data_IF_636876039464
#
_entry.id   IF_636876039464
#
_cell.length_a   1.000
_cell.length_b   1.000
_cell.length_c   1.000
_cell.angle_alpha   90.00
_cell.angle_beta   90.00
_cell.angle_gamma   90.00
#
_symmetry.space_group_name_H-M   'P 1'
#
loop_
_entity.id
_entity.type
_entity.pdbx_description
1 polymer ?
#
# COMPACT_ATOMS: atom_id res chain seq x y z
N UNK A 1 0.25 -43.94 -2.00
CA UNK A 1 0.69 -42.50 -2.25
C UNK A 1 0.87 -41.69 -1.27
N UNK A 2 2.50 -41.96 -1.00
CA UNK A 2 3.28 -40.61 -0.09
C UNK A 2 1.94 -39.70 0.13
N UNK A 3 1.35 -39.09 1.03
CA UNK A 3 1.24 -38.17 1.58
C UNK A 3 2.10 -37.21 2.32
N UNK A 4 2.39 -36.32 1.46
CA UNK A 4 3.72 -34.86 2.03
C UNK A 4 3.07 -34.03 3.02
N UNK A 5 3.75 -33.57 3.89
CA UNK A 5 3.11 -32.63 5.11
C UNK A 5 3.01 -31.23 4.22
N UNK A 6 1.88 -30.76 4.07
CA UNK A 6 2.02 -28.98 3.77
C UNK A 6 2.68 -28.27 4.45
N UNK A 7 3.26 -27.57 3.99
CA UNK A 7 3.74 -26.52 4.67
C UNK A 7 2.95 -25.38 5.30
N UNK A 8 2.99 -24.72 6.24
CA UNK A 8 2.25 -23.98 6.70
C UNK A 8 2.21 -22.60 5.43
N UNK A 9 0.91 -21.85 5.12
CA UNK A 9 0.98 -20.54 4.35
C UNK A 9 2.14 -19.66 5.22
N UNK A 10 2.98 -19.08 4.25
CA UNK A 10 3.25 -17.94 4.91
C UNK A 10 2.96 -16.40 5.38
N UNK A 11 1.81 -15.89 4.72
CA UNK A 11 0.46 -15.48 5.17
C UNK A 11 -0.65 -16.02 5.55
N UNK A 12 -1.24 -14.68 6.15
CA UNK A 12 -3.18 -15.42 6.22
C UNK A 12 -3.59 -14.72 4.94
N UNK A 13 -3.88 -15.24 4.34
CA UNK A 13 -4.80 -14.85 2.41
C UNK A 13 -5.78 -14.84 2.92
N UNK A 14 -6.42 -14.72 3.46
CA UNK A 14 -7.96 -14.12 3.82
C UNK A 14 -7.64 -12.53 4.31
N UNK A 15 -6.41 -12.48 5.44
CA UNK A 15 -6.21 -11.22 6.08
C UNK A 15 -5.79 -10.17 5.00
N UNK A 16 -4.66 -10.83 4.31
CA UNK A 16 -4.09 -10.71 2.95
C UNK A 16 -5.20 -9.87 1.83
N UNK A 17 -6.49 -10.78 1.47
CA UNK A 17 -7.00 -9.97 0.54
C UNK A 17 -8.13 -9.28 1.03
N UNK A 18 -8.56 -9.50 2.19
CA UNK A 18 -9.11 -7.86 3.35
C UNK A 18 -8.57 -6.97 3.19
N UNK A 19 -7.21 -7.32 3.78
CA UNK A 19 -6.52 -5.84 4.23
C UNK A 19 -6.61 -5.67 5.49
N UNK A 20 -5.66 -5.07 6.23
CA UNK A 20 -5.51 -4.82 8.21
C UNK A 20 -5.21 -3.00 7.67
N UNK A 21 -5.68 -1.69 9.02
CA UNK A 21 -5.66 -1.17 9.15
C UNK A 21 -4.07 -0.70 9.71
N UNK A 22 -3.68 -0.03 8.91
CA UNK A 22 -2.30 0.72 9.28
C UNK A 22 -2.38 2.72 9.77
N UNK A 23 -2.10 2.80 11.11
CA UNK A 23 -2.42 4.22 11.18
C UNK A 23 -1.15 4.69 10.98
N UNK A 24 -0.65 5.74 10.09
CA UNK A 24 0.94 6.57 9.62
C UNK A 24 0.82 8.02 10.71
N UNK A 25 1.40 7.85 11.58
CA UNK A 25 1.76 8.97 12.70
C UNK A 25 3.58 9.38 11.85
N UNK A 26 3.77 10.39 12.45
CA UNK A 26 5.29 11.03 12.35
C UNK A 26 5.44 11.71 13.67
N UNK A 27 6.07 10.58 14.50
CA UNK A 27 6.66 10.88 15.96
C UNK A 27 7.74 11.91 15.64
N UNK A 28 8.06 12.63 14.93
CA UNK A 28 8.77 13.75 14.74
C UNK A 28 8.64 14.81 15.09
N UNK A 29 7.63 15.55 13.98
CA UNK A 29 6.45 16.48 13.83
C UNK A 29 5.08 16.18 14.60
N UNK A 30 4.90 15.41 15.54
CA UNK A 30 3.62 14.96 16.13
C UNK A 30 2.32 14.63 15.00
N UNK A 31 2.71 14.36 13.98
CA UNK A 31 1.69 15.06 12.75
C UNK A 31 0.87 13.45 12.69
N UNK A 32 -0.38 13.07 12.67
CA UNK A 32 -1.34 11.88 12.38
C UNK A 32 -1.90 12.47 11.00
N UNK A 33 -1.58 11.14 10.44
CA UNK A 33 -2.33 11.06 8.71
C UNK A 33 -2.90 10.32 8.46
N UNK A 34 -3.49 9.63 9.87
CA UNK A 34 -4.96 8.53 9.49
C UNK A 34 -4.63 7.40 9.34
N UNK A 35 -5.89 6.82 9.57
CA UNK A 35 -5.70 5.22 9.06
C UNK A 35 -5.91 4.65 7.40
N UNK A 36 -5.54 3.95 7.07
CA UNK A 36 -5.61 3.06 5.74
C UNK A 36 -5.31 1.57 5.88
N UNK A 37 -6.29 1.22 5.55
CA UNK A 37 -6.91 -0.25 4.87
C UNK A 37 -5.89 -0.98 3.87
N UNK A 38 -4.81 -1.52 3.74
CA UNK A 38 -3.80 -1.99 3.21
C UNK A 38 -3.90 -3.40 3.38
N UNK A 39 -4.01 -4.03 1.55
CA UNK A 39 -3.86 -5.78 1.85
C UNK A 39 -1.78 -5.86 1.46
N UNK A 40 -1.44 -7.12 1.85
CA UNK A 40 -0.60 -7.65 1.13
C UNK A 40 -0.16 -7.55 -0.16
N UNK A 41 1.01 -7.07 -0.86
CA UNK A 41 1.92 -6.76 -1.89
C UNK A 41 2.59 -8.31 -2.15
N UNK A 42 1.89 -8.80 -2.86
CA UNK A 42 2.53 -10.43 -3.23
C UNK A 42 1.73 -10.56 -4.69
N UNK A 43 2.47 -11.08 -5.51
CA UNK A 43 2.14 -11.45 -6.74
C UNK A 43 1.48 -12.87 -6.65
N UNK A 44 1.09 -13.40 -6.18
CA UNK A 44 0.81 -14.66 -5.53
C UNK A 44 -0.97 -14.01 -5.27
N UNK A 45 -1.10 -13.73 -4.94
CA UNK A 45 -2.52 -12.61 -4.47
C UNK A 45 -3.52 -12.50 -6.10
N UNK A 46 -4.36 -12.62 -5.99
CA UNK A 46 -5.01 -13.14 -7.12
C UNK A 46 -5.24 -11.66 -8.03
N UNK A 47 -6.08 -10.53 -7.04
CA UNK A 47 -5.94 -9.17 -7.71
C UNK A 47 -4.57 -8.10 -8.35
N UNK A 48 -3.31 -8.71 -7.65
CA UNK A 48 -2.13 -7.92 -7.54
C UNK A 48 -1.59 -8.72 -9.61
N UNK A 49 -1.72 -9.97 -9.40
CA UNK A 49 -1.54 -11.03 -10.69
C UNK A 49 -2.45 -10.22 -11.54
N UNK A 50 -3.46 -9.56 -11.91
CA UNK A 50 -4.64 -9.08 -12.18
C UNK A 50 -3.98 -8.08 -12.80
N UNK A 51 -3.62 -7.29 -11.52
CA UNK A 51 -3.23 -6.01 -12.16
C UNK A 51 -1.80 -5.61 -13.02
N UNK A 52 -0.60 -6.39 -12.16
CA UNK A 52 0.26 -6.37 -13.10
C UNK A 52 0.46 -7.16 -14.40
N UNK A 53 -0.59 -7.69 -14.75
CA UNK A 53 -1.05 -8.29 -16.40
C UNK A 53 -1.68 -7.07 -17.17
N UNK A 54 -2.90 -6.36 -16.35
CA UNK A 54 -2.95 -5.03 -16.98
C UNK A 54 -1.85 -4.54 -17.00
N UNK A 55 -1.27 -4.11 -16.59
CA UNK A 55 -0.15 -2.65 -16.29
C UNK A 55 0.99 -3.62 -17.73
N UNK A 56 1.46 -4.54 -17.64
CA UNK A 56 2.00 -5.08 -18.98
C UNK A 56 1.68 -5.07 -20.14
N UNK A 57 -0.22 -5.45 -19.95
CA UNK A 57 -0.58 -4.80 -21.57
C UNK A 57 -0.87 -3.24 -22.01
N UNK A 58 -0.46 -2.88 -20.79
CA UNK A 58 -0.55 -0.98 -21.03
C UNK A 58 0.86 -0.66 -21.38
N UNK A 59 1.97 -1.04 -20.65
CA UNK A 59 3.10 -0.74 -21.33
C UNK A 59 3.62 -1.27 -22.11
N UNK A 60 2.88 -2.39 -23.08
CA UNK A 60 3.34 -2.91 -24.22
C UNK A 60 2.69 -1.33 -25.35
N UNK A 61 1.77 -1.23 -25.15
CA UNK A 61 1.24 0.11 -25.52
C UNK A 61 1.58 1.25 -25.92
N UNK A 62 2.42 1.69 -24.23
CA UNK A 62 2.97 3.07 -24.55
C UNK A 62 4.25 3.24 -24.83
N UNK A 63 4.99 2.06 -25.21
CA UNK A 63 6.48 1.55 -25.71
C UNK A 63 6.75 2.34 -27.18
N UNK A 64 5.31 3.00 -27.39
CA UNK A 64 6.09 3.92 -28.76
C UNK A 64 6.06 5.24 -28.74
N UNK A 65 7.37 5.05 -28.41
CA UNK A 65 7.33 6.88 -28.39
C UNK A 65 8.60 7.47 -27.44
N UNK A 66 8.02 7.60 -26.10
CA UNK A 66 8.22 8.49 -25.39
C UNK A 66 9.04 7.95 -24.01
N UNK A 67 10.17 8.03 -23.29
CA UNK A 67 10.64 7.93 -22.56
C UNK A 67 9.95 8.75 -21.13
N UNK A 68 9.16 8.00 -20.19
CA UNK A 68 8.48 8.70 -19.36
C UNK A 68 9.27 9.70 -18.29
N UNK A 69 8.93 10.49 -17.41
CA UNK A 69 9.52 11.66 -17.10
C UNK A 69 9.29 10.89 -15.44
N UNK A 70 10.37 11.25 -14.17
CA UNK A 70 10.20 10.96 -13.01
C UNK A 70 8.64 11.04 -12.35
N UNK A 71 7.83 12.16 -12.67
CA UNK A 71 6.63 11.86 -12.34
C UNK A 71 5.66 11.04 -12.87
N UNK A 72 5.69 11.03 -14.14
CA UNK A 72 4.77 9.69 -14.87
C UNK A 72 5.34 8.54 -13.91
N UNK A 73 6.36 8.34 -13.85
CA UNK A 73 6.67 6.98 -13.29
C UNK A 73 6.17 7.12 -11.32
N UNK A 74 6.55 8.00 -10.48
CA UNK A 74 5.99 8.09 -9.28
C UNK A 74 4.50 7.45 -9.40
N UNK A 75 3.51 8.23 -10.31
CA UNK A 75 2.16 8.51 -10.67
C UNK A 75 1.86 6.79 -10.99
N UNK A 76 2.36 6.11 -11.86
CA UNK A 76 2.27 5.02 -12.48
C UNK A 76 2.48 4.21 -11.08
N UNK A 77 3.42 4.07 -10.12
CA UNK A 77 4.09 3.22 -9.18
C UNK A 77 2.62 3.83 -7.94
N UNK A 78 1.85 4.60 -7.78
CA UNK A 78 0.72 5.39 -6.98
C UNK A 78 -0.46 4.18 -7.24
N UNK A 79 -0.76 4.53 -8.47
CA UNK A 79 -1.84 4.41 -9.53
C UNK A 79 -2.32 2.88 -8.84
N UNK A 80 -0.98 2.18 -8.96
CA UNK A 80 -0.57 0.56 -9.07
C UNK A 80 -0.48 0.27 -7.79
N UNK A 81 -0.46 0.67 -6.50
CA UNK A 81 -0.41 0.80 -5.19
C UNK A 81 -1.81 1.03 -4.90
N UNK A 82 -2.56 2.12 -4.88
CA UNK A 82 -3.52 2.19 -4.69
C UNK A 82 -5.12 1.18 -5.43
N UNK A 83 -4.53 0.82 -6.93
CA UNK A 83 -5.57 -0.02 -6.83
C UNK A 83 -5.06 -1.73 -6.54
N UNK A 84 -4.11 -2.21 -5.99
CA UNK A 84 -4.07 -3.49 -5.64
C UNK A 84 -3.87 -3.69 -4.48
N UNK A 85 -3.61 -2.42 -3.34
CA UNK A 85 -3.51 -2.91 -2.20
C UNK A 85 -4.39 -1.67 -0.96
N UNK A 86 -4.53 -0.73 -1.35
CA UNK A 86 -5.59 0.33 -0.85
C UNK A 86 -6.81 -0.02 -1.31
N UNK A 87 -7.51 -0.23 0.00
CA UNK A 87 -8.91 -0.43 -0.11
C UNK A 87 -10.09 0.22 0.64
N UNK A 88 -9.22 1.05 1.34
CA UNK A 88 -10.11 2.33 2.51
C UNK A 88 -9.58 2.86 3.10
N UNK A 89 -9.81 4.08 3.65
CA UNK A 89 -8.95 5.21 4.71
C UNK A 89 -9.59 5.06 5.73
N UNK A 90 -9.13 6.18 6.57
CA UNK A 90 -10.13 6.77 7.68
C UNK A 90 -9.11 8.23 8.38
N UNK A 91 -9.41 9.11 7.19
CA UNK A 91 -8.64 10.20 6.90
C UNK A 91 -9.80 11.29 7.31
N UNK A 92 -9.20 12.68 7.69
CA UNK A 92 -9.96 13.35 8.07
C UNK A 92 -9.88 15.05 7.30
N UNK A 93 -10.62 15.58 6.70
CA UNK A 93 -10.38 16.96 6.46
C UNK A 93 -9.75 18.37 7.36
N UNK A 94 -9.41 19.51 7.18
CA UNK A 94 -9.07 20.57 7.64
C UNK A 94 -10.30 21.45 8.65
N UNK A 95 -11.57 20.30 8.51
CA UNK A 95 -12.72 20.94 9.25
C UNK A 95 -12.97 19.24 9.88
N UNK A 96 -11.81 18.60 10.21
CA UNK A 96 -12.16 17.44 11.10
C UNK A 96 -12.97 16.75 10.69
N UNK A 97 -13.58 16.85 9.30
CA UNK A 97 -14.42 16.22 8.88
C UNK A 97 -14.24 14.52 7.87
N UNK A 98 -14.55 13.04 7.94
CA UNK A 98 -14.54 12.19 7.33
C UNK A 98 -14.46 12.45 5.94
N UNK A 99 -13.61 12.11 5.09
CA UNK A 99 -13.16 11.95 3.67
C UNK A 99 -13.34 10.40 2.83
N UNK A 100 -14.41 10.73 2.33
CA UNK A 100 -14.94 9.56 1.87
C UNK A 100 -14.09 9.12 0.73
N UNK A 101 -13.53 7.74 1.07
CA UNK A 101 -12.90 6.69 0.46
C UNK A 101 -12.87 6.79 -1.05
N UNK A 102 -12.01 7.04 -2.32
CA UNK A 102 -12.59 6.55 -3.60
C UNK A 102 -10.54 6.61 -3.96
N UNK A 103 -10.71 5.48 -5.23
CA UNK A 103 -9.32 5.35 -5.54
C UNK A 103 -8.39 6.55 -6.45
N UNK A 104 -9.85 7.33 -6.96
CA UNK A 104 -9.37 8.70 -7.61
C UNK A 104 -8.65 9.57 -6.73
N UNK A 105 -9.47 9.83 -5.61
CA UNK A 105 -8.82 10.81 -4.46
C UNK A 105 -7.32 10.18 -3.78
N UNK A 106 -7.17 9.24 -3.42
CA UNK A 106 -6.54 8.50 -2.92
C UNK A 106 -5.01 8.63 -3.54
N UNK A 107 -5.29 8.35 -4.98
CA UNK A 107 -4.25 8.98 -5.92
C UNK A 107 -3.82 10.78 -6.06
N UNK A 108 -4.73 11.28 -5.91
CA UNK A 108 -4.19 12.60 -5.78
C UNK A 108 -3.83 13.26 -4.63
N UNK A 109 -4.53 12.66 -3.46
CA UNK A 109 -3.69 12.85 -2.14
C UNK A 109 -2.35 12.40 -2.14
N UNK A 110 -1.24 10.94 -2.78
CA UNK A 110 -0.27 10.53 -2.83
C UNK A 110 0.22 11.57 -3.85
N UNK A 111 -0.03 12.12 -4.99
CA UNK A 111 0.05 12.99 -5.49
C UNK A 111 0.66 14.61 -5.77
N UNK A 112 -0.11 14.56 -4.14
CA UNK A 112 0.02 16.14 -3.93
C UNK A 112 1.25 16.79 -4.38
N UNK A 113 1.92 18.05 -4.66
CA UNK A 113 3.43 18.11 -5.26
C UNK A 113 3.26 19.38 -4.56
N UNK A 114 4.31 20.10 -4.18
CA UNK A 114 5.15 21.71 -4.42
C UNK A 114 6.19 21.54 -5.51
N UNK A 115 6.07 22.68 -5.77
CA UNK A 115 7.63 23.24 -6.77
C UNK A 115 8.68 23.51 -5.59
N UNK A 116 9.17 22.86 -5.68
CA UNK A 116 10.95 23.34 -5.11
C UNK A 116 11.02 24.78 -5.76
N UNK A 117 11.34 25.78 -4.68
CA UNK A 117 12.36 26.80 -5.56
C UNK A 117 13.22 27.47 -6.08
N UNK A 118 14.12 26.36 -5.67
CA UNK A 118 15.64 26.53 -5.64
C UNK A 118 15.94 25.56 -6.88
N UNK A 119 14.95 24.11 -7.00
CA UNK A 119 15.23 23.31 -8.19
C UNK A 119 14.39 23.37 -9.20
N UNK A 120 13.29 23.49 -9.44
CA UNK A 120 11.89 23.55 -10.28
C UNK A 120 11.30 22.50 -10.07
N UNK A 121 11.66 21.71 -9.21
CA UNK A 121 11.27 20.16 -8.91
C UNK A 121 10.16 19.89 -8.45
N UNK A 122 9.26 19.18 -8.39
CA UNK A 122 8.34 19.00 -7.98
C UNK A 122 8.40 17.93 -6.52
N UNK A 123 8.52 18.09 -5.20
CA UNK A 123 8.37 17.31 -4.55
C UNK A 123 7.01 17.15 -3.77
N UNK A 124 6.55 15.77 -3.28
CA UNK A 124 5.77 14.88 -3.05
C UNK A 124 5.70 15.09 -1.74
N UNK A 125 4.23 15.99 -0.97
CA UNK A 125 4.33 16.14 0.12
C UNK A 125 3.76 14.92 1.15
N UNK A 126 2.84 14.05 0.67
CA UNK A 126 2.83 12.59 0.73
C UNK A 126 3.40 11.70 0.65
N UNK A 127 4.87 11.82 0.14
CA UNK A 127 5.82 10.68 -0.18
C UNK A 127 6.03 9.64 1.31
N UNK A 128 6.04 10.59 2.42
CA UNK A 128 6.78 10.04 3.67
C UNK A 128 5.13 8.81 3.86
N UNK A 129 4.14 9.38 3.82
CA UNK A 129 3.23 8.11 4.13
C UNK A 129 2.96 6.95 3.06
N UNK A 130 2.92 7.61 1.59
CA UNK A 130 3.67 6.33 0.76
C UNK A 130 4.05 5.34 0.90
N UNK A 131 5.71 5.99 1.47
CA UNK A 131 6.36 4.62 1.36
C UNK A 131 6.65 4.00 2.87
N UNK A 132 5.85 4.24 3.65
CA UNK A 132 5.41 3.86 5.03
C UNK A 132 4.24 2.68 4.85
N UNK A 133 3.03 2.72 3.82
CA UNK A 133 2.43 2.52 3.82
C UNK A 133 3.06 1.07 2.61
N UNK A 134 3.63 1.59 1.86
CA UNK A 134 4.42 0.86 0.66
C UNK A 134 4.97 -1.01 1.41
N UNK A 135 5.55 -0.23 2.42
CA UNK A 135 6.84 -0.82 3.18
C UNK A 135 6.05 -1.94 4.19
N UNK A 136 5.06 -1.48 4.54
CA UNK A 136 4.23 -1.97 5.55
C UNK A 136 3.51 -3.29 4.52
N UNK A 137 2.65 -2.59 3.63
CA UNK A 137 2.32 -3.69 2.36
C UNK A 137 2.97 -5.09 2.20
N UNK A 138 4.40 -4.69 2.01
CA UNK A 138 5.16 -5.75 1.68
C UNK A 138 5.68 -6.42 2.85
N UNK A 139 5.56 -6.39 4.00
CA UNK A 139 6.20 -6.96 5.58
C UNK A 139 5.08 -7.73 5.73
N UNK A 140 4.77 -9.21 5.27
CA UNK A 140 3.81 -10.38 5.53
C UNK A 140 4.07 -10.75 7.17
N UNK A 141 4.52 -10.33 7.90
CA UNK A 141 3.98 -10.46 9.51
C UNK A 141 3.21 -10.03 9.90
N UNK A 142 3.05 -8.08 8.73
CA UNK A 142 1.82 -7.59 9.32
C UNK A 142 0.40 -8.56 8.71
N UNK A 143 0.39 -8.97 8.22
CA UNK A 143 -0.88 -10.13 7.23
C UNK A 143 -0.54 -11.35 8.11
N UNK A 144 0.00 -11.97 9.35
CA UNK A 144 0.04 -12.44 9.96
C UNK A 144 -1.56 -13.15 10.86
N UNK A 145 -2.48 -13.90 11.12
CA UNK A 145 -3.45 -13.72 12.12
C UNK A 145 -3.20 -13.87 13.27
N UNK A 146 -3.48 -12.53 14.18
CA UNK A 146 -3.04 -12.64 15.54
C UNK A 146 -2.78 -13.80 16.11
N UNK A 147 -3.73 -15.10 16.49
CA UNK A 147 -3.29 -16.39 16.77
C UNK A 147 -1.96 -17.24 16.79
N UNK A 148 -1.54 -16.61 16.04
CA UNK A 148 0.32 -16.91 15.95
C UNK A 148 1.28 -16.44 16.35
N UNK A 149 0.87 -15.71 17.31
CA UNK A 149 1.79 -14.77 18.40
C UNK A 149 1.76 -15.10 19.57
N UNK A 150 0.26 -15.79 20.14
CA UNK A 150 -0.36 -16.29 21.57
C UNK A 150 0.82 -17.72 21.90
N UNK A 151 1.48 -17.87 20.91
CA UNK A 151 2.68 -18.96 21.54
C UNK A 151 3.33 -18.52 22.82
N UNK A 152 2.74 -18.34 23.76
CA UNK A 152 3.09 -17.76 25.01
C UNK A 152 2.01 -17.56 26.31
N UNK A 153 1.43 -18.97 26.20
CA UNK A 153 0.57 -19.36 27.25
C UNK A 153 1.22 -19.31 28.66
N UNK A 154 1.30 -17.83 29.35
CA UNK A 154 1.51 -17.56 30.71
C UNK A 154 1.14 -18.42 32.01
N UNK A 155 0.28 -19.34 31.97
CA UNK A 155 -0.12 -20.45 32.95
C UNK A 155 0.95 -21.75 32.68
N UNK A 156 2.32 -21.88 31.73
CA UNK A 156 3.29 -22.93 32.25
C UNK A 156 4.38 -22.30 32.37
N UNK A 157 4.86 -21.56 33.39
CA UNK A 157 6.34 -21.69 33.68
C UNK A 157 6.87 -20.88 35.16
#
# INVERSE_FOLDING_TARGET
MTKFKRPKPRFDRDLANDGRWIYIDDAVTGEEYGGFLCGLFDPSVPRIRLAAERQAKMASYQARGKRPNNYDKTRESVEWFVETCLFDWDMKDEDDKPIKFTKPLAVEYFMTAETDDKTGEKIFIYDYVFQRLFEASRDVSNFQSLDQNEAGDPAKN
#
